data_IF_995622054736
#
_entry.id   IF_995622054736
#
_cell.length_a   1.000
_cell.length_b   1.000
_cell.length_c   1.000
_cell.angle_alpha   90.00
_cell.angle_beta   90.00
_cell.angle_gamma   90.00
#
_symmetry.space_group_name_H-M   'P 1'
#
loop_
_entity.id
_entity.type
_entity.pdbx_description
1 polymer ?
#
# COMPACT_ATOMS: atom_id res chain seq x y z
N UNK A 1 -13.20 -38.22 -1.18
CA UNK A 1 -13.21 -36.80 -1.33
C UNK A 1 -14.29 -36.24 -0.71
N UNK A 2 -14.06 -35.86 0.71
CA UNK A 2 -15.17 -34.97 1.72
C UNK A 2 -15.11 -33.11 0.82
N UNK A 3 -16.33 -33.50 0.71
CA UNK A 3 -16.82 -31.91 0.23
C UNK A 3 -16.82 -31.03 1.80
N UNK A 4 -15.50 -29.70 1.10
CA UNK A 4 -15.62 -29.12 2.42
C UNK A 4 -16.79 -28.38 3.07
N UNK A 5 -16.83 -28.56 3.74
CA UNK A 5 -18.17 -27.67 5.04
C UNK A 5 -18.37 -26.48 4.43
N UNK A 6 -19.29 -25.91 4.96
CA UNK A 6 -19.78 -24.29 4.41
C UNK A 6 -18.90 -23.61 5.69
N UNK A 7 -18.17 -23.88 6.45
CA UNK A 7 -17.45 -23.30 7.42
C UNK A 7 -16.38 -23.01 6.90
N UNK A 8 -15.43 -23.88 6.43
CA UNK A 8 -14.41 -24.05 5.65
C UNK A 8 -13.92 -23.31 4.36
N UNK A 9 -15.22 -23.10 3.71
CA UNK A 9 -15.50 -22.48 2.37
C UNK A 9 -15.50 -21.08 3.03
N UNK A 10 -15.86 -20.62 3.78
CA UNK A 10 -15.93 -19.31 4.52
C UNK A 10 -14.81 -18.65 4.80
N UNK A 11 -14.46 -19.64 5.87
CA UNK A 11 -12.92 -19.55 6.25
C UNK A 11 -11.84 -19.23 5.40
N UNK A 12 -11.69 -19.97 4.52
CA UNK A 12 -10.60 -19.82 3.18
C UNK A 12 -10.68 -18.30 2.69
N UNK A 13 -12.03 -18.05 2.05
CA UNK A 13 -12.79 -16.67 1.85
C UNK A 13 -12.41 -16.01 2.00
N UNK A 14 -12.39 -15.77 3.39
CA UNK A 14 -12.09 -14.35 4.12
C UNK A 14 -10.65 -14.44 4.29
N UNK A 15 -10.09 -15.42 4.69
CA UNK A 15 -8.21 -15.48 4.68
C UNK A 15 -8.12 -15.04 3.45
N UNK A 16 -8.58 -15.26 2.22
CA UNK A 16 -8.12 -15.30 0.80
C UNK A 16 -8.55 -13.25 0.28
N UNK A 17 -9.77 -12.56 1.40
CA UNK A 17 -9.69 -10.92 1.11
C UNK A 17 -9.06 -10.20 2.25
N UNK A 18 -8.06 -10.77 2.93
CA UNK A 18 -7.85 -10.22 4.44
C UNK A 18 -6.72 -9.28 3.88
N UNK A 19 -5.93 -9.41 2.86
CA UNK A 19 -4.80 -8.45 2.61
C UNK A 19 -5.58 -7.03 1.84
N UNK A 20 -6.40 -7.61 0.85
CA UNK A 20 -7.47 -6.44 0.04
C UNK A 20 -8.40 -5.39 1.74
N UNK A 21 -8.81 -6.50 2.49
CA UNK A 21 -9.69 -5.52 3.52
C UNK A 21 -8.38 -4.23 4.39
N UNK A 22 -7.34 -5.46 4.77
CA UNK A 22 -6.39 -4.55 5.94
C UNK A 22 -6.05 -3.50 5.14
N UNK A 23 -5.68 -3.08 3.73
CA UNK A 23 -5.60 -1.99 2.42
C UNK A 23 -6.39 -1.35 2.25
N UNK A 24 -7.82 -1.46 3.11
CA UNK A 24 -8.45 -0.69 2.32
C UNK A 24 -8.78 0.11 4.30
N UNK A 25 -8.83 -0.65 5.51
CA UNK A 25 -8.38 -0.06 6.29
C UNK A 25 -7.59 1.09 5.84
N UNK A 26 -6.22 0.38 5.85
CA UNK A 26 -4.80 1.48 5.75
C UNK A 26 -5.25 3.11 4.99
N UNK A 27 -6.31 2.64 3.51
CA UNK A 27 -6.55 3.97 2.89
C UNK A 27 -7.49 4.68 3.91
N UNK A 28 -8.76 3.74 5.17
CA UNK A 28 -9.53 4.75 5.65
C UNK A 28 -8.55 5.56 7.06
N UNK A 29 -7.73 5.20 7.31
CA UNK A 29 -6.46 5.11 8.45
C UNK A 29 -6.03 6.53 7.66
N UNK A 30 -5.38 6.99 6.33
CA UNK A 30 -4.95 8.00 5.98
C UNK A 30 -6.07 9.30 5.62
N UNK A 31 -7.35 9.11 6.17
CA UNK A 31 -7.95 10.32 5.98
C UNK A 31 -8.76 10.64 7.37
N UNK A 32 -8.18 9.77 8.62
CA UNK A 32 -8.55 9.74 10.21
C UNK A 32 -7.93 11.06 10.57
N UNK A 33 -8.04 12.24 11.31
CA UNK A 33 -7.94 13.62 11.69
C UNK A 33 -7.28 13.12 12.94
N UNK A 34 -6.14 12.34 12.96
CA UNK A 34 -4.93 11.88 13.64
C UNK A 34 -4.45 12.99 14.16
N UNK A 35 -5.00 13.70 15.00
CA UNK A 35 -4.00 15.00 15.55
C UNK A 35 -3.21 15.62 14.64
N UNK A 36 -2.68 15.67 13.77
CA UNK A 36 -1.61 16.01 12.78
C UNK A 36 -1.65 17.32 12.70
N UNK A 37 -1.18 18.01 13.80
CA UNK A 37 -1.31 19.23 14.69
C UNK A 37 0.38 20.38 13.48
N UNK A 38 0.54 19.58 12.77
CA UNK A 38 1.25 20.42 12.10
C UNK A 38 0.93 21.12 11.23
N UNK A 39 1.74 22.30 10.31
CA UNK A 39 0.95 23.50 9.62
C UNK A 39 0.70 22.94 8.16
N UNK A 40 1.64 21.30 7.99
CA UNK A 40 1.33 20.61 6.90
C UNK A 40 1.33 19.22 6.95
N UNK A 41 0.69 18.36 7.48
CA UNK A 41 0.42 16.97 7.65
C UNK A 41 1.09 16.35 6.21
N UNK A 42 1.79 15.28 6.31
CA UNK A 42 3.00 14.80 5.55
C UNK A 42 2.40 13.56 6.33
N UNK A 43 0.92 13.59 5.61
CA UNK A 43 0.14 12.12 5.71
C UNK A 43 0.93 10.69 5.06
N UNK A 44 1.41 9.84 5.88
CA UNK A 44 2.01 8.50 4.98
C UNK A 44 1.10 7.85 4.16
N UNK A 45 1.68 7.41 3.09
CA UNK A 45 1.19 6.58 1.91
C UNK A 45 0.80 5.19 2.43
N UNK A 46 -0.20 5.14 3.53
CA UNK A 46 -0.76 3.66 3.90
C UNK A 46 -0.72 3.06 3.03
N UNK A 47 -1.48 2.96 2.44
CA UNK A 47 -2.14 2.06 1.02
C UNK A 47 -0.99 1.73 -0.09
N UNK A 48 0.14 2.37 0.28
CA UNK A 48 1.47 2.17 -1.07
C UNK A 48 2.11 1.20 0.41
N UNK A 49 2.19 1.54 1.70
CA UNK A 49 3.32 0.66 2.29
C UNK A 49 2.48 -0.97 2.04
N UNK A 50 1.19 -1.05 2.20
CA UNK A 50 0.49 -2.32 2.30
C UNK A 50 0.27 -2.90 0.87
N UNK A 51 0.16 -2.35 -0.12
CA UNK A 51 0.47 -2.97 -1.62
C UNK A 51 1.70 -3.80 -1.32
N UNK A 52 2.69 -2.77 -1.48
CA UNK A 52 4.45 -3.07 -1.00
C UNK A 52 4.19 -4.30 -0.87
N UNK A 53 3.87 -4.63 0.62
CA UNK A 53 4.14 -5.96 1.59
C UNK A 53 3.35 -6.76 1.08
N UNK A 54 2.03 -6.62 0.27
CA UNK A 54 0.93 -7.94 0.36
C UNK A 54 1.83 -8.02 -1.41
N UNK A 55 2.39 -7.64 -2.42
CA UNK A 55 2.91 -7.88 -3.83
C UNK A 55 3.55 -8.74 -3.36
N UNK A 56 4.94 -8.39 -2.17
CA UNK A 56 5.78 -8.61 -2.37
C UNK A 56 5.75 -10.20 -1.62
N UNK A 57 5.03 -10.47 -1.17
CA UNK A 57 5.18 -11.92 0.26
C UNK A 57 3.95 -12.62 -0.28
N UNK A 58 2.89 -12.03 -0.46
CA UNK A 58 1.58 -12.77 -1.07
C UNK A 58 0.71 -12.21 -2.17
N UNK A 59 1.09 -12.19 -3.55
CA UNK A 59 0.25 -11.09 -4.69
C UNK A 59 -0.51 -12.21 -4.60
N UNK A 60 -1.07 -13.41 -4.46
CA UNK A 60 -2.08 -14.14 -4.70
C UNK A 60 -3.22 -13.47 -4.20
N UNK A 61 -2.98 -12.70 -3.20
CA UNK A 61 -4.30 -12.07 -1.86
C UNK A 61 -4.53 -11.10 -2.79
N UNK A 62 -3.79 -10.43 -3.23
CA UNK A 62 -4.13 -8.96 -4.00
C UNK A 62 -3.70 -8.83 -5.40
N UNK A 63 -5.31 -9.26 -6.01
CA UNK A 63 -4.68 -9.29 -7.44
C UNK A 63 -4.79 -7.65 -7.97
N UNK A 64 -4.71 -7.38 -9.03
CA UNK A 64 -4.69 -6.04 -9.82
C UNK A 64 -5.88 -5.04 -9.99
N UNK A 65 -7.17 -6.15 -9.61
CA UNK A 65 -8.38 -5.71 -9.85
C UNK A 65 -8.80 -4.89 -8.53
N UNK A 66 -8.29 -5.52 -6.99
CA UNK A 66 -8.18 -5.28 -5.86
C UNK A 66 -7.32 -3.45 -5.69
N UNK A 67 -6.12 -3.64 -5.85
CA UNK A 67 -5.29 -2.92 -6.32
C UNK A 67 -6.00 -1.15 -7.29
N UNK A 68 -6.55 -2.20 -8.37
CA UNK A 68 -7.40 -0.67 -8.86
C UNK A 68 -8.16 -0.06 -7.79
N UNK A 69 -9.35 -0.88 -7.96
CA UNK A 69 -10.24 -0.19 -6.82
C UNK A 69 -9.69 0.24 -5.56
N UNK A 70 -8.77 -0.04 -4.84
CA UNK A 70 -8.19 0.15 -3.91
C UNK A 70 -7.88 1.54 -4.12
N UNK A 71 -7.41 1.78 -4.93
CA UNK A 71 -6.46 2.87 -5.44
C UNK A 71 -7.64 4.32 -5.78
N UNK A 72 -8.59 3.92 -6.82
CA UNK A 72 -9.92 4.37 -6.97
C UNK A 72 -10.55 4.87 -5.67
N UNK A 73 -10.78 4.17 -4.46
CA UNK A 73 -11.31 4.38 -3.72
C UNK A 73 -10.64 5.37 -2.56
N UNK A 74 -9.01 5.20 -2.51
CA UNK A 74 -8.05 6.23 -1.96
C UNK A 74 -8.85 7.39 -2.71
N UNK A 75 -8.40 8.02 -4.24
CA UNK A 75 -8.58 9.17 -4.55
C UNK A 75 -9.79 9.69 -4.26
N UNK A 76 -11.10 9.11 -4.10
CA UNK A 76 -12.84 9.69 -3.39
C UNK A 76 -12.62 9.60 -2.17
N UNK A 77 -11.92 8.99 -1.65
CA UNK A 77 -11.73 9.30 -0.07
C UNK A 77 -10.85 10.95 -0.07
N UNK A 78 -9.66 10.69 -0.40
CA UNK A 78 -8.87 12.05 -0.02
C UNK A 78 -9.30 13.29 -0.89
N UNK A 79 -10.45 13.24 -2.17
CA UNK A 79 -11.00 14.75 -3.05
C UNK A 79 -9.89 14.91 -3.82
N UNK A 80 -8.89 14.01 -4.56
CA UNK A 80 -7.80 13.85 -5.24
C UNK A 80 -8.28 13.60 -6.50
N UNK A 81 -7.61 13.74 -7.48
CA UNK A 81 -7.56 13.42 -8.96
C UNK A 81 -7.89 11.79 -9.07
N UNK A 82 -8.95 11.75 -9.04
CA UNK A 82 -9.62 9.57 -9.52
C UNK A 82 -8.20 9.54 -10.40
N UNK A 83 -7.97 8.11 -10.14
CA UNK A 83 -7.31 7.72 -11.00
C UNK A 83 -6.00 7.79 -10.48
N UNK A 84 -5.11 8.76 -9.81
CA UNK A 84 -3.82 8.92 -9.96
C UNK A 84 -3.24 7.84 -8.67
N UNK A 85 -3.61 7.72 -7.70
CA UNK A 85 -3.52 6.70 -6.95
C UNK A 85 -3.82 5.04 -7.30
N UNK A 86 -4.62 4.82 -7.83
CA UNK A 86 -4.79 3.69 -8.79
C UNK A 86 -3.93 3.56 -9.52
N UNK A 87 -2.66 4.55 -10.73
CA UNK A 87 -2.14 4.21 -11.26
C UNK A 87 -0.70 4.12 -10.46
N UNK A 88 -0.14 5.30 -9.81
CA UNK A 88 0.69 4.40 -9.35
C UNK A 88 0.93 3.37 -7.90
N UNK A 89 -0.31 2.60 -7.36
CA UNK A 89 -0.77 1.55 -6.98
C UNK A 89 -0.54 0.26 -7.48
N UNK A 90 -1.03 0.49 -8.96
CA UNK A 90 -0.84 -0.77 -10.23
C UNK A 90 0.53 -0.69 -10.55
N UNK A 91 1.38 0.73 -11.41
CA UNK A 91 2.39 0.74 -11.54
C UNK A 91 3.52 0.03 -10.02
N UNK A 92 3.16 -0.10 -9.06
CA UNK A 92 3.98 -0.43 -8.30
C UNK A 92 3.62 -1.85 -7.96
N UNK A 93 2.70 -2.49 -8.25
CA UNK A 93 2.30 -3.95 -8.43
C UNK A 93 3.09 -4.65 -9.02
N UNK A 94 2.77 -4.10 -10.77
CA UNK A 94 3.74 -4.25 -11.56
C UNK A 94 4.67 -4.70 -11.19
N UNK A 95 5.52 -3.72 -10.84
CA UNK A 95 7.27 -3.82 -10.80
C UNK A 95 7.75 -4.90 -9.63
N UNK A 96 6.90 -4.74 -8.78
CA UNK A 96 7.10 -5.51 -7.55
C UNK A 96 6.53 -7.16 -7.82
N UNK A 97 6.24 -7.56 -8.80
CA UNK A 97 5.54 -8.45 -9.47
C UNK A 97 7.12 -9.08 -9.96
N UNK A 98 7.40 -8.12 -11.12
CA UNK A 98 8.47 -8.95 -11.87
C UNK A 98 10.00 -8.58 -10.59
N UNK A 99 10.48 -8.02 -9.61
CA UNK A 99 11.02 -8.09 -8.78
C UNK A 99 11.48 -8.69 -7.62
N UNK A 100 9.62 -9.85 -7.25
CA UNK A 100 9.55 -10.24 -5.71
C UNK A 100 10.94 -11.29 -5.79
N UNK A 101 11.46 -12.09 -6.39
CA UNK A 101 12.46 -12.71 -6.36
C UNK A 101 13.52 -12.22 -5.56
N UNK A 102 14.15 -11.04 -5.53
CA UNK A 102 15.08 -10.35 -4.82
C UNK A 102 14.93 -10.14 -3.38
N UNK A 103 13.27 -10.34 -2.79
CA UNK A 103 13.51 -9.69 -1.48
C UNK A 103 12.99 -11.22 -1.31
N UNK A 104 12.31 -12.12 -1.71
CA UNK A 104 12.15 -13.42 -0.58
C UNK A 104 13.34 -13.75 -0.08
N UNK A 105 13.51 -14.22 1.11
CA UNK A 105 13.75 -14.80 1.92
C UNK A 105 15.17 -14.12 2.53
N UNK A 106 15.37 -12.67 1.88
CA UNK A 106 16.29 -11.35 2.31
C UNK A 106 15.88 -10.64 3.92
N UNK A 107 16.99 -10.16 4.58
CA UNK A 107 16.69 -9.79 5.40
C UNK A 107 15.86 -8.24 5.54
N UNK A 108 14.69 -7.95 6.27
CA UNK A 108 14.02 -7.40 6.29
C UNK A 108 14.88 -5.59 6.16
N UNK A 109 15.68 -5.14 6.45
CA UNK A 109 16.42 -4.03 6.37
C UNK A 109 16.81 -3.74 4.59
N UNK A 110 16.65 -4.97 3.66
CA UNK A 110 16.91 -4.83 2.22
C UNK A 110 15.53 -4.43 1.93
N UNK A 111 14.12 -5.31 2.48
CA UNK A 111 13.00 -4.45 2.08
C UNK A 111 12.44 -3.68 2.10
N UNK A 112 13.03 -2.70 3.40
CA UNK A 112 13.02 -1.23 3.70
C UNK A 112 14.03 -0.62 2.96
N UNK A 113 14.88 -0.99 2.21
CA UNK A 113 15.68 -0.41 1.36
C UNK A 113 15.01 -0.09 -0.08
N UNK A 114 14.66 -1.73 -0.36
CA UNK A 114 13.84 -1.76 -1.34
C UNK A 114 12.57 -0.68 -1.41
N UNK A 115 11.54 -0.53 -0.71
CA UNK A 115 10.64 0.20 0.13
C UNK A 115 10.82 1.75 -0.27
N UNK A 116 11.79 2.21 0.12
CA UNK A 116 12.32 3.52 0.22
C UNK A 116 12.20 4.25 -1.39
N UNK A 117 13.07 2.87 -1.96
CA UNK A 117 13.09 3.59 -3.37
C UNK A 117 11.62 3.42 -4.18
N UNK A 118 11.05 2.57 -4.06
CA UNK A 118 9.76 3.21 -4.32
C UNK A 118 8.83 3.81 -3.97
N UNK A 119 9.22 3.97 -2.81
CA UNK A 119 8.42 5.19 -2.27
C UNK A 119 8.68 6.47 -2.76
N UNK A 120 10.09 6.38 -2.91
CA UNK A 120 10.86 8.21 -3.86
C UNK A 120 10.02 8.10 -5.07
N UNK A 121 10.11 7.05 -6.05
CA UNK A 121 9.57 6.89 -7.48
C UNK A 121 8.43 6.95 -7.37
N UNK A 122 7.09 6.60 -6.57
CA UNK A 122 5.99 6.69 -6.74
C UNK A 122 5.72 8.18 -6.01
N UNK A 123 6.17 8.86 -5.07
CA UNK A 123 6.09 9.94 -4.58
C UNK A 123 6.16 11.09 -5.86
N UNK A 124 7.79 10.87 -6.60
CA UNK A 124 8.26 11.41 -7.18
C UNK A 124 7.06 11.85 -8.86
N UNK A 125 6.66 10.58 -8.78
CA UNK A 125 5.62 10.36 -10.23
C UNK A 125 3.98 11.01 -9.87
N UNK A 126 3.69 10.94 -8.49
CA UNK A 126 1.99 11.61 -7.82
C UNK A 126 2.98 13.07 -7.81
N UNK A 127 4.42 13.75 -7.58
CA UNK A 127 4.62 14.84 -7.70
C UNK A 127 4.37 15.92 -9.35
N UNK A 128 4.88 14.80 -9.98
CA UNK A 128 5.30 15.36 -11.15
C UNK A 128 3.86 15.62 -12.57
N UNK A 129 2.93 14.25 -11.95
CA UNK A 129 1.53 14.26 -12.24
C UNK A 129 0.34 15.27 -12.15
N UNK A 130 0.59 15.51 -10.53
CA UNK A 130 -0.05 16.70 -9.90
C UNK A 130 0.48 17.67 -10.67
N UNK A 131 1.62 18.36 -10.82
CA UNK A 131 2.21 19.22 -11.30
C UNK A 131 1.98 20.10 -12.41
N UNK A 132 1.84 18.70 -13.30
CA UNK A 132 1.40 19.28 -14.91
C UNK A 132 0.07 19.23 -14.79
N UNK A 133 -0.76 18.34 -14.25
CA UNK A 133 -2.32 18.45 -14.40
C UNK A 133 -2.84 19.88 -13.96
N UNK A 134 -2.53 20.34 -12.83
CA UNK A 134 -2.49 21.45 -12.23
C UNK A 134 -1.97 22.80 -12.73
N UNK A 135 -1.09 23.07 -13.19
CA UNK A 135 0.07 23.86 -13.75
C UNK A 135 0.59 24.66 -13.08
N UNK A 136 0.93 23.95 -11.94
CA UNK A 136 1.31 24.79 -10.53
C UNK A 136 2.34 23.69 -9.72
N UNK A 137 3.69 24.28 -9.65
CA UNK A 137 4.73 23.58 -9.17
C UNK A 137 4.10 23.44 -7.50
N UNK A 138 3.94 22.62 -6.62
CA UNK A 138 3.11 22.33 -5.66
C UNK A 138 4.88 22.18 -4.55
N UNK A 139 5.08 22.95 -3.25
CA UNK A 139 6.01 23.00 -2.48
C UNK A 139 6.98 21.75 -2.41
N UNK A 140 8.12 21.45 -3.03
CA UNK A 140 8.54 20.04 -3.21
C UNK A 140 9.24 19.50 -1.79
N UNK A 141 8.98 20.17 -0.78
CA UNK A 141 9.06 20.04 0.78
C UNK A 141 8.01 19.65 1.28
N UNK A 142 6.92 19.10 0.71
CA UNK A 142 5.54 18.79 1.40
C UNK A 142 5.75 17.33 0.75
N UNK A 143 6.18 17.36 -0.80
CA UNK A 143 5.99 15.35 -1.42
C UNK A 143 7.64 14.79 -0.70
N UNK A 144 8.84 15.95 -0.53
CA UNK A 144 9.58 15.26 0.32
C UNK A 144 9.40 14.55 2.02
N UNK A 145 8.43 15.69 2.61
CA UNK A 145 8.29 15.07 3.95
C UNK A 145 7.32 14.14 3.79
N UNK A 146 5.98 13.95 3.08
CA UNK A 146 5.37 12.83 2.66
C UNK A 146 6.39 11.49 2.72
N UNK A 147 6.94 11.29 1.62
CA UNK A 147 8.10 10.53 1.64
C UNK A 147 8.75 9.87 2.74
N UNK A 148 9.31 10.70 3.40
CA UNK A 148 9.90 10.68 4.43
C UNK A 148 9.60 10.03 5.50
N UNK A 149 8.14 10.46 5.87
CA UNK A 149 7.33 9.94 7.21
C UNK A 149 6.40 8.18 6.57
N UNK A 150 7.09 8.37 5.30
CA UNK A 150 5.93 7.28 4.93
C UNK A 150 7.00 6.31 4.80
N UNK A 151 8.35 6.35 4.35
CA UNK A 151 9.18 5.39 4.89
C UNK A 151 9.48 5.43 5.97
N UNK A 152 9.71 5.89 7.17
CA UNK A 152 10.13 5.86 8.20
C UNK A 152 8.93 5.38 9.06
N UNK A 153 7.68 5.72 8.63
CA UNK A 153 6.65 4.66 9.22
C UNK A 153 6.59 2.97 8.85
N UNK A 154 7.23 3.08 7.65
CA UNK A 154 6.77 1.16 7.18
C UNK A 154 7.42 0.41 7.71
N UNK A 155 8.54 0.02 8.51
CA UNK A 155 9.11 -0.88 9.96
C UNK A 155 7.79 -0.91 10.66
N UNK A 156 7.19 0.25 11.57
CA UNK A 156 5.96 -0.13 12.14
C UNK A 156 4.66 -0.87 11.51
N UNK A 157 4.62 0.03 10.36
CA UNK A 157 3.38 -1.18 9.44
C UNK A 157 3.62 -2.32 9.14
N UNK A 158 4.99 -2.87 8.84
CA UNK A 158 5.69 -4.08 8.44
C UNK A 158 5.09 -4.92 9.66
N UNK A 159 5.72 -4.41 10.49
CA UNK A 159 5.57 -5.18 11.76
C UNK A 159 4.27 -5.53 11.60
N UNK A 160 3.05 -5.03 12.00
CA UNK A 160 1.66 -5.21 11.84
C UNK A 160 0.97 -6.13 10.93
N UNK A 161 1.98 -5.91 9.57
CA UNK A 161 1.19 -7.06 8.17
C UNK A 161 2.01 -8.18 8.31
N UNK A 162 3.31 -8.33 9.13
CA UNK A 162 3.72 -9.65 9.53
C UNK A 162 2.53 -10.15 10.31
N UNK A 163 2.49 -9.61 11.58
CA UNK A 163 1.66 -10.23 12.81
C UNK A 163 0.12 -10.77 11.74
N UNK A 164 -0.26 -10.02 11.14
CA UNK A 164 -1.44 -10.30 10.19
C UNK A 164 -1.49 -11.41 9.07
N UNK A 165 -0.51 -11.66 8.82
CA UNK A 165 -0.28 -12.53 7.69
C UNK A 165 0.19 -13.89 8.96
N UNK A 166 0.94 -13.58 9.96
CA UNK A 166 1.27 -14.96 10.62
C UNK A 166 0.02 -15.49 11.42
N UNK A 167 -0.85 -14.99 11.44
CA UNK A 167 -2.67 -15.14 12.41
C UNK A 167 -3.09 -15.67 11.34
N UNK A 168 -3.29 -14.99 10.36
CA UNK A 168 -4.78 -15.17 9.63
C UNK A 168 -4.56 -16.00 8.13
N UNK A 169 -3.47 -15.54 7.54
CA UNK A 169 -2.85 -16.20 6.21
C UNK A 169 -2.14 -17.17 6.12
N UNK A 170 -1.45 -17.45 7.04
CA UNK A 170 -0.19 -19.22 7.20
C UNK A 170 -0.87 -20.21 6.93
N UNK A 171 -2.34 -20.33 6.71
CA UNK A 171 -3.50 -21.46 6.52
C UNK A 171 -3.74 -21.21 5.21
N UNK A 172 -3.71 -20.59 4.69
CA UNK A 172 -4.19 -20.45 2.98
C UNK A 172 -3.19 -20.78 1.97
#
# INVERSE_FOLDING_TARGET
MAQPSLWERLDTRLRSITPALVTVVMALVSVLPIGWQAPHPAVPAFTLMSVYYWTVYRPDLLPPVAVFVIGVFQDLLTGGLVGVTALLLLATHGVLLGQRKLFLGKPFWLAWIGFALVAAAAGAAQYLIVATLYWTLVPIGQAVMQALTTVLAFPLLAWFFIRTHRRVVARV
#
